data_IF_013025992560
#
_entry.id   IF_013025992560
#
_cell.length_a   1.000
_cell.length_b   1.000
_cell.length_c   1.000
_cell.angle_alpha   90.00
_cell.angle_beta   90.00
_cell.angle_gamma   90.00
#
_symmetry.space_group_name_H-M   'P 1'
#
loop_
_entity.id
_entity.type
_entity.pdbx_description
1 polymer ?
#
# COMPACT_ATOMS: atom_id res chain seq x y z
N UNK A 1 -23.49 -44.17 -0.46
CA UNK A 1 -24.54 -43.26 -0.62
C UNK A 1 -22.96 -42.21 -0.49
N UNK A 2 -23.01 -41.26 -1.59
CA UNK A 2 -22.12 -40.07 -1.66
C UNK A 2 -22.41 -38.85 -1.09
N UNK A 3 -22.15 -38.30 -0.13
CA UNK A 3 -22.40 -37.21 0.72
C UNK A 3 -21.25 -36.04 -0.35
N UNK A 4 -22.32 -35.11 -1.17
CA UNK A 4 -21.32 -34.27 -1.79
C UNK A 4 -21.43 -33.36 -0.92
N UNK A 5 -19.82 -32.84 -1.03
CA UNK A 5 -19.66 -31.28 -0.18
C UNK A 5 -20.11 -30.51 -1.35
N UNK A 6 -20.51 -29.49 -0.12
CA UNK A 6 -21.28 -28.25 -0.21
C UNK A 6 -19.65 -27.44 -0.44
N UNK A 7 -19.89 -26.69 -2.16
CA UNK A 7 -18.80 -25.72 -2.37
C UNK A 7 -19.25 -24.32 -1.82
N UNK A 8 -19.00 -23.73 -1.13
CA UNK A 8 -19.40 -22.38 -0.20
C UNK A 8 -18.64 -21.94 -1.11
N UNK A 9 -19.37 -21.08 -1.70
CA UNK A 9 -19.26 -20.05 -2.72
C UNK A 9 -19.25 -18.46 -1.54
N UNK A 10 -17.85 -18.38 -1.35
CA UNK A 10 -18.10 -16.67 -1.22
C UNK A 10 -18.39 -15.69 -1.82
N UNK A 11 -19.84 -15.34 -1.71
CA UNK A 11 -20.21 -14.44 -1.90
C UNK A 11 -19.70 -13.13 -1.90
N UNK A 12 -19.02 -12.60 -3.41
CA UNK A 12 -17.96 -11.12 -3.03
C UNK A 12 -18.87 -10.12 -2.87
N UNK A 13 -20.13 -10.22 -3.26
CA UNK A 13 -21.27 -8.66 -3.23
C UNK A 13 -21.58 -8.24 -1.73
N UNK A 14 -21.45 -9.26 -0.77
CA UNK A 14 -22.14 -8.99 0.73
C UNK A 14 -20.58 -8.82 0.93
N UNK A 15 -19.46 -8.57 1.06
CA UNK A 15 -18.01 -8.84 1.68
C UNK A 15 -18.14 -6.71 1.28
N UNK A 16 -18.43 -6.22 0.22
CA UNK A 16 -18.43 -5.31 -0.46
C UNK A 16 -19.61 -4.38 0.03
N UNK A 17 -20.46 -4.40 0.59
CA UNK A 17 -21.20 -3.88 1.31
C UNK A 17 -21.30 -3.89 2.60
N UNK A 18 -20.35 -4.77 3.13
CA UNK A 18 -19.94 -5.06 4.79
C UNK A 18 -19.00 -3.48 5.33
N UNK A 19 -17.69 -3.47 3.54
CA UNK A 19 -16.81 -2.63 3.41
C UNK A 19 -17.25 -1.14 3.10
N UNK A 20 -18.61 -0.81 2.78
CA UNK A 20 -19.22 0.17 2.31
C UNK A 20 -19.48 0.41 3.46
N UNK A 21 -20.33 0.17 4.63
CA UNK A 21 -21.23 0.48 5.41
C UNK A 21 -19.70 0.94 6.44
N UNK A 22 -18.62 0.33 7.01
CA UNK A 22 -17.55 0.53 7.76
C UNK A 22 -17.06 1.70 7.32
N UNK A 23 -16.72 2.15 6.16
CA UNK A 23 -16.41 3.11 5.83
C UNK A 23 -17.31 4.14 5.59
N UNK A 24 -18.46 4.37 5.45
CA UNK A 24 -19.22 4.97 5.78
C UNK A 24 -19.70 5.25 7.41
N UNK A 25 -19.35 4.51 8.41
CA UNK A 25 -19.35 4.99 9.92
C UNK A 25 -18.40 5.55 10.24
N UNK A 26 -16.72 5.10 9.50
CA UNK A 26 -15.66 5.79 10.10
C UNK A 26 -15.57 6.77 9.79
N UNK A 27 -16.03 7.20 8.41
CA UNK A 27 -15.65 8.32 7.17
C UNK A 27 -16.95 8.68 7.08
N UNK A 28 -17.86 9.43 7.56
CA UNK A 28 -18.99 9.74 6.79
C UNK A 28 -18.83 10.56 5.55
N UNK A 29 -20.13 10.06 4.82
CA UNK A 29 -19.67 10.49 3.21
C UNK A 29 -19.72 12.21 3.14
N UNK A 30 -20.54 12.87 3.82
CA UNK A 30 -20.17 14.42 3.46
C UNK A 30 -19.37 15.01 4.65
N UNK A 31 -18.81 14.49 5.42
CA UNK A 31 -17.49 15.37 6.19
C UNK A 31 -16.14 14.83 6.10
N UNK A 32 -16.02 15.90 5.77
CA UNK A 32 -13.87 16.16 5.36
C UNK A 32 -13.06 15.77 6.79
N UNK A 33 -13.09 14.18 6.56
CA UNK A 33 -12.15 14.13 8.22
C UNK A 33 -10.37 14.99 8.33
N UNK A 34 -10.06 15.37 7.43
CA UNK A 34 -8.88 16.05 7.68
C UNK A 34 -9.44 17.77 8.03
N UNK A 35 -10.39 17.87 7.78
CA UNK A 35 -10.50 19.92 7.96
C UNK A 35 -12.51 20.06 8.50
N UNK A 36 -13.05 18.77 8.62
CA UNK A 36 -14.48 18.89 9.31
C UNK A 36 -15.10 19.71 7.80
N UNK A 37 -14.85 19.84 7.27
CA UNK A 37 -16.05 20.27 5.73
C UNK A 37 -16.81 19.70 5.34
N UNK A 38 -18.26 20.17 5.78
CA UNK A 38 -19.59 19.27 5.17
C UNK A 38 -20.08 19.91 3.93
N UNK A 39 -20.19 18.74 2.96
CA UNK A 39 -20.90 18.83 1.67
C UNK A 39 -22.19 18.48 1.74
N UNK A 40 -22.95 19.36 0.63
CA UNK A 40 -24.38 18.76 0.91
C UNK A 40 -24.28 17.00 0.09
N UNK A 41 -23.81 17.19 -0.83
CA UNK A 41 -23.40 15.06 -0.89
C UNK A 41 -21.76 14.74 -0.75
N UNK A 42 -21.81 13.19 -1.27
CA UNK A 42 -21.04 12.48 -1.24
C UNK A 42 -19.81 13.33 -1.81
N UNK A 43 -20.45 13.60 -3.05
CA UNK A 43 -19.25 14.17 -4.63
C UNK A 43 -18.66 15.53 -4.35
N UNK A 44 -19.20 16.51 -3.43
CA UNK A 44 -19.01 17.42 -2.97
C UNK A 44 -18.15 17.37 -1.86
N UNK A 45 -17.74 16.32 -0.95
CA UNK A 45 -17.02 16.50 -0.10
C UNK A 45 -15.67 15.32 -0.94
N UNK A 46 -15.69 14.69 -1.68
CA UNK A 46 -14.58 14.00 -2.61
C UNK A 46 -13.84 14.95 -3.16
N UNK A 47 -14.60 15.41 -3.89
CA UNK A 47 -14.14 16.68 -4.51
C UNK A 47 -13.31 18.03 -3.77
N UNK A 48 -14.41 18.54 -2.30
CA UNK A 48 -13.14 19.05 -1.66
C UNK A 48 -11.99 18.55 -0.94
N UNK A 49 -12.06 17.04 -0.86
CA UNK A 49 -10.95 16.12 -0.66
C UNK A 49 -9.40 16.27 -1.52
N UNK A 50 -10.18 16.03 -3.03
CA UNK A 50 -9.39 16.18 -4.17
C UNK A 50 -8.43 17.23 -3.90
N UNK A 51 -9.47 18.40 -3.95
CA UNK A 51 -8.66 19.59 -4.30
C UNK A 51 -8.06 20.19 -3.31
N UNK A 52 -8.31 20.04 -2.30
CA UNK A 52 -7.21 20.65 -0.90
C UNK A 52 -6.61 19.83 -0.37
N UNK A 53 -7.01 18.89 -0.40
CA UNK A 53 -5.77 17.78 0.40
C UNK A 53 -5.47 16.56 -0.77
N UNK A 54 -4.74 17.25 -1.81
CA UNK A 54 -4.42 16.01 -2.75
C UNK A 54 -3.02 15.25 -1.89
N UNK A 55 -2.84 14.22 -2.17
CA UNK A 55 -1.60 13.78 -1.89
C UNK A 55 -2.09 12.94 -0.38
N UNK A 56 -2.88 13.04 0.36
CA UNK A 56 -2.84 13.35 1.73
C UNK A 56 -3.97 11.77 2.17
N UNK A 57 -2.71 10.72 2.67
CA UNK A 57 -3.20 9.44 3.01
C UNK A 57 -4.54 9.36 4.00
N UNK A 58 -5.69 10.10 4.38
CA UNK A 58 -5.79 10.49 5.17
C UNK A 58 -7.47 9.45 5.54
N UNK A 59 -7.56 8.15 4.81
CA UNK A 59 -8.06 6.82 4.60
C UNK A 59 -7.52 5.88 5.32
N UNK A 60 -7.35 5.97 6.61
CA UNK A 60 -6.89 4.83 7.37
C UNK A 60 -7.72 3.23 7.43
N UNK A 61 -7.06 2.44 7.35
CA UNK A 61 -7.18 0.88 7.62
C UNK A 61 -8.11 0.91 8.84
N UNK A 62 -9.19 0.32 9.49
CA UNK A 62 -9.96 0.04 10.66
C UNK A 62 -9.14 -0.80 11.42
N UNK A 63 -8.75 -2.15 10.73
CA UNK A 63 -8.31 -2.97 11.46
C UNK A 63 -7.00 -2.72 11.98
N UNK A 64 -6.53 -3.05 13.39
CA UNK A 64 -5.37 -2.63 14.06
C UNK A 64 -4.13 -3.02 14.09
N UNK A 65 -4.16 -4.39 13.42
CA UNK A 65 -2.16 -4.57 12.96
C UNK A 65 -2.42 -4.32 11.43
N UNK A 66 -3.36 -3.62 10.72
CA UNK A 66 -2.64 -3.06 9.55
C UNK A 66 -3.03 -1.26 9.53
N UNK A 67 -1.60 -1.11 9.13
CA UNK A 67 -1.44 0.63 9.28
C UNK A 67 -1.31 1.20 7.68
N UNK A 68 -2.04 0.47 6.64
CA UNK A 68 -2.38 0.73 5.58
C UNK A 68 -3.40 1.81 5.66
N UNK A 69 -2.98 3.43 4.95
CA UNK A 69 -3.46 4.39 4.88
C UNK A 69 -3.77 5.27 2.82
N UNK A 70 -5.02 5.10 2.76
CA UNK A 70 -5.11 5.74 1.54
C UNK A 70 -5.43 7.25 1.07
N UNK A 71 -5.54 7.81 -0.35
CA UNK A 71 -5.55 9.02 -0.98
C UNK A 71 -7.28 9.07 -1.26
N UNK A 72 -7.99 8.08 -1.10
CA UNK A 72 -9.74 7.61 -1.47
C UNK A 72 -10.08 6.75 -1.05
N UNK A 73 -11.41 7.54 -0.41
CA UNK A 73 -11.91 6.22 -0.22
C UNK A 73 -12.49 5.13 -1.22
N UNK A 74 -12.35 5.16 -2.12
CA UNK A 74 -12.47 3.50 -2.95
C UNK A 74 -10.96 2.95 -3.15
N UNK A 75 -9.76 3.69 -2.68
CA UNK A 75 -8.94 3.00 -2.61
C UNK A 75 -8.91 2.03 -1.31
N UNK A 76 -9.29 2.76 -0.17
CA UNK A 76 -9.35 2.00 1.10
C UNK A 76 -10.62 0.95 0.91
N UNK A 77 -11.74 1.16 0.33
CA UNK A 77 -12.67 0.06 0.42
C UNK A 77 -12.35 -0.88 -0.62
N UNK A 78 -11.83 -0.64 -2.07
CA UNK A 78 -11.00 -1.77 -2.52
C UNK A 78 -9.88 -2.95 -1.41
N UNK A 79 -9.03 -1.85 -0.89
CA UNK A 79 -8.47 -2.80 0.14
C UNK A 79 -8.76 -3.51 1.03
N UNK A 80 -10.07 -3.03 1.70
CA UNK A 80 -11.04 -3.72 3.01
C UNK A 80 -11.34 -5.47 2.28
N UNK A 81 -11.79 -4.93 0.96
CA UNK A 81 -11.96 -6.09 0.29
C UNK A 81 -11.63 -6.78 -0.29
N UNK A 82 -10.56 -6.78 -0.69
CA UNK A 82 -8.81 -7.69 -1.04
C UNK A 82 -8.32 -8.16 0.02
N UNK A 83 -7.39 -7.73 0.99
CA UNK A 83 -6.52 -7.77 2.11
C UNK A 83 -7.49 -8.03 3.18
N UNK A 84 -8.07 -7.91 3.40
CA UNK A 84 -8.91 -8.47 4.89
C UNK A 84 -10.73 -9.07 4.70
N UNK A 85 -10.68 -10.15 5.69
CA UNK A 85 -11.81 -10.88 5.97
C UNK A 85 -13.12 -10.03 6.47
N UNK A 86 -14.24 -9.26 5.71
CA UNK A 86 -15.26 -8.55 6.88
C UNK A 86 -16.13 -9.44 6.80
N UNK A 87 -16.98 -9.64 8.06
CA UNK A 87 -18.12 -10.51 8.70
C UNK A 87 -19.04 -9.80 9.28
N UNK A 88 -20.49 -10.17 9.62
CA UNK A 88 -20.95 -9.99 10.79
C UNK A 88 -21.11 -10.75 12.01
N UNK A 89 -20.63 -10.17 13.29
CA UNK A 89 -20.42 -11.04 14.65
C UNK A 89 -21.22 -10.52 15.76
N UNK A 90 -22.18 -11.29 16.15
CA UNK A 90 -22.73 -10.73 17.34
C UNK A 90 -23.68 -9.55 16.94
N UNK A 91 -24.35 -9.28 15.30
CA UNK A 91 -24.76 -7.78 14.89
C UNK A 91 -23.82 -6.53 14.48
N UNK A 92 -22.93 -6.89 14.66
CA UNK A 92 -21.89 -5.92 14.64
C UNK A 92 -20.94 -6.41 13.23
N UNK A 93 -20.47 -5.51 12.59
CA UNK A 93 -19.67 -5.89 11.70
C UNK A 93 -18.01 -5.70 12.08
N UNK A 94 -16.78 -6.46 11.42
CA UNK A 94 -15.95 -6.22 12.26
C UNK A 94 -15.05 -6.76 11.08
N UNK A 95 -14.19 -6.87 11.42
CA UNK A 95 -12.33 -6.68 10.12
C UNK A 95 -11.65 -8.05 10.96
N UNK A 96 -11.48 -9.05 10.78
CA UNK A 96 -10.89 -10.73 11.60
C UNK A 96 -9.77 -10.62 11.02
N UNK A 97 -9.71 -10.88 9.44
CA UNK A 97 -8.35 -11.19 9.19
C UNK A 97 -8.06 -10.85 7.99
N UNK A 98 -6.34 -10.88 7.90
CA UNK A 98 -5.77 -10.48 6.60
C UNK A 98 -5.86 -11.71 5.49
N UNK A 99 -6.24 -11.54 4.46
CA UNK A 99 -6.72 -12.27 3.28
C UNK A 99 -6.00 -12.72 2.35
N UNK A 100 -4.79 -11.57 1.39
CA UNK A 100 -3.33 -12.20 0.97
C UNK A 100 -2.67 -10.72 0.69
N UNK A 101 -1.71 -10.69 -0.24
CA UNK A 101 -0.43 -9.99 -0.06
C UNK A 101 -0.98 -8.68 -0.70
N UNK A 102 -0.88 -7.96 -0.17
CA UNK A 102 -1.39 -6.14 -0.43
C UNK A 102 -0.40 -5.24 0.54
N UNK A 103 0.77 -5.15 -0.69
CA UNK A 103 2.09 -4.55 -0.36
C UNK A 103 2.00 -4.48 1.17
N UNK A 104 3.01 -5.62 2.28
CA UNK A 104 2.88 -5.12 3.45
C UNK A 104 4.67 -4.74 3.28
N UNK A 105 3.97 -3.34 4.12
CA UNK A 105 5.36 -2.69 4.41
C UNK A 105 5.92 -1.55 3.33
N UNK A 106 5.48 -0.95 2.81
CA UNK A 106 5.89 0.62 2.84
C UNK A 106 6.62 0.38 4.60
N UNK A 107 7.19 0.15 5.16
CA UNK A 107 8.41 0.73 6.31
C UNK A 107 8.42 1.78 5.67
N UNK A 108 7.95 2.99 6.17
CA UNK A 108 8.54 4.74 5.81
C UNK A 108 9.93 4.60 6.07
N UNK A 109 10.79 4.37 4.46
CA UNK A 109 12.06 4.89 5.20
C UNK A 109 12.05 5.88 6.23
N UNK A 110 12.63 6.46 7.14
CA UNK A 110 13.47 7.88 7.66
C UNK A 110 13.71 8.32 6.54
N UNK A 111 13.11 9.98 6.97
CA UNK A 111 13.48 10.41 5.68
C UNK A 111 14.99 11.02 5.41
N UNK A 112 15.54 10.88 6.23
CA UNK A 112 17.35 11.00 6.26
C UNK A 112 17.75 9.73 4.56
N UNK A 113 17.93 8.24 5.30
CA UNK A 113 17.69 7.27 4.31
C UNK A 113 16.69 7.30 3.13
N UNK A 114 15.35 8.08 2.95
CA UNK A 114 14.55 8.45 1.73
C UNK A 114 15.68 9.45 0.57
N UNK A 115 16.14 10.58 1.50
CA UNK A 115 16.91 11.57 0.92
C UNK A 115 18.40 10.71 0.60
N UNK A 116 19.31 10.04 1.40
CA UNK A 116 19.98 9.30 0.58
C UNK A 116 20.01 8.53 -0.57
N UNK A 117 18.94 7.22 -0.76
CA UNK A 117 18.30 6.19 -1.33
C UNK A 117 18.10 7.24 -2.39
N UNK A 118 17.42 7.96 -2.76
CA UNK A 118 17.05 9.19 -4.01
C UNK A 118 18.77 9.94 -4.59
N UNK A 119 19.48 10.46 -3.87
CA UNK A 119 20.53 10.84 -4.29
C UNK A 119 21.73 9.48 -4.58
N UNK A 120 21.44 8.30 -4.24
CA UNK A 120 22.12 6.91 -5.14
C UNK A 120 21.69 6.78 -6.38
N UNK A 121 20.16 6.48 -5.98
CA UNK A 121 19.46 5.60 -7.01
C UNK A 121 18.42 6.94 -7.71
N UNK A 122 19.06 6.60 -9.14
CA UNK A 122 17.95 7.74 -10.23
C UNK A 122 16.97 6.75 -10.48
N UNK A 123 15.74 6.68 -10.45
CA UNK A 123 14.64 5.41 -10.45
C UNK A 123 14.09 5.87 -12.27
N UNK A 124 14.77 6.40 -13.25
CA UNK A 124 15.12 6.67 -14.40
C UNK A 124 16.27 6.40 -14.85
N UNK A 125 16.91 6.05 -14.24
CA UNK A 125 18.36 5.36 -14.63
C UNK A 125 18.24 3.72 -14.36
N UNK A 126 19.06 2.62 -15.28
CA UNK A 126 19.00 1.30 -14.97
C UNK A 126 20.73 1.74 -13.56
N UNK A 127 20.55 1.21 -12.92
CA UNK A 127 22.02 0.74 -12.12
C UNK A 127 23.10 0.03 -12.36
N UNK A 128 22.50 -0.96 -13.41
CA UNK A 128 23.91 -1.27 -14.22
C UNK A 128 24.31 -1.08 -15.80
N UNK A 129 23.22 -0.82 -16.51
CA UNK A 129 23.61 -0.59 -17.58
C UNK A 129 23.73 1.03 -17.93
N UNK A 130 23.17 1.49 -16.91
CA UNK A 130 23.40 3.11 -16.86
C UNK A 130 22.16 3.57 -18.24
N UNK A 131 21.55 2.91 -18.59
CA UNK A 131 20.51 3.11 -19.88
C UNK A 131 19.21 4.22 -19.30
N UNK A 132 19.04 5.01 -19.80
CA UNK A 132 17.93 6.51 -19.49
C UNK A 132 16.07 5.54 -19.61
N UNK A 133 15.51 6.15 -19.26
CA UNK A 133 14.14 5.93 -19.39
C UNK A 133 13.00 6.95 -19.08
N UNK A 134 11.58 6.92 -19.63
CA UNK A 134 11.34 8.20 -19.71
C UNK A 134 9.98 7.96 -18.08
N UNK A 135 9.91 6.69 -17.94
CA UNK A 135 9.48 6.65 -16.26
C UNK A 135 9.65 5.32 -16.11
N UNK A 136 9.68 5.48 -14.63
CA UNK A 136 9.91 4.35 -13.54
C UNK A 136 9.35 3.42 -14.02
N UNK A 137 8.64 2.62 -14.94
CA UNK A 137 7.76 1.71 -15.25
C UNK A 137 8.42 1.01 -16.30
N UNK A 138 8.68 1.58 -16.79
CA UNK A 138 9.84 0.92 -18.26
C UNK A 138 11.61 1.07 -18.01
N UNK A 139 11.91 1.92 -16.70
CA UNK A 139 13.28 1.30 -16.17
C UNK A 139 12.97 -0.21 -15.43
N UNK A 140 12.12 -0.14 -14.59
CA UNK A 140 11.85 -1.17 -13.73
C UNK A 140 11.64 -2.68 -14.59
N UNK A 141 10.50 -2.76 -16.06
CA UNK A 141 10.48 -3.74 -16.65
C UNK A 141 11.69 -4.12 -18.00
N UNK A 142 12.35 -3.19 -17.98
CA UNK A 142 13.76 -3.04 -18.39
C UNK A 142 14.90 -4.25 -17.22
N UNK A 143 14.74 -3.76 -16.26
CA UNK A 143 15.29 -4.57 -15.10
C UNK A 143 15.17 -5.82 -14.97
N UNK A 144 13.79 -6.03 -15.25
CA UNK A 144 12.95 -7.08 -15.37
C UNK A 144 13.83 -8.75 -16.29
N UNK A 145 13.76 -7.66 -17.42
CA UNK A 145 14.03 -8.00 -18.64
C UNK A 145 15.39 -8.44 -19.00
N UNK A 146 16.06 -7.35 -19.00
CA UNK A 146 17.72 -7.74 -18.93
C UNK A 146 18.46 -7.71 -18.23
N UNK A 147 18.07 -7.70 -16.67
CA UNK A 147 19.12 -7.65 -15.30
C UNK A 147 17.90 -8.71 -14.72
N UNK A 148 17.19 -9.60 -14.92
CA UNK A 148 16.69 -10.72 -13.99
C UNK A 148 17.57 -11.32 -13.17
N UNK A 149 17.27 -11.17 -11.61
CA UNK A 149 17.79 -11.93 -10.98
C UNK A 149 19.21 -12.05 -10.40
N UNK A 150 19.80 -10.31 -11.17
CA UNK A 150 20.95 -9.81 -10.75
C UNK A 150 20.48 -8.80 -9.55
N UNK A 151 21.76 -8.73 -8.81
CA UNK A 151 21.55 -8.27 -7.46
C UNK A 151 22.31 -7.00 -7.67
N UNK A 152 21.45 -6.00 -8.53
CA UNK A 152 21.81 -4.54 -9.40
C UNK A 152 21.90 -3.91 -7.98
N UNK A 153 21.23 -4.00 -7.01
CA UNK A 153 20.92 -2.81 -5.93
C UNK A 153 21.78 -3.02 -4.62
N UNK A 154 22.88 -2.34 -4.39
CA UNK A 154 23.85 -1.84 -3.12
C UNK A 154 23.19 -1.37 -2.37
N UNK A 155 23.51 -1.80 -0.52
CA UNK A 155 23.52 -1.11 0.30
C UNK A 155 24.86 0.30 -0.04
N UNK A 156 24.57 1.71 0.42
CA UNK A 156 25.24 2.67 0.30
C UNK A 156 25.76 2.78 1.37
N UNK A 157 25.18 2.37 2.93
CA UNK A 157 25.42 2.67 4.25
C UNK A 157 27.00 2.16 4.27
N UNK A 158 27.93 2.73 5.04
CA UNK A 158 29.44 2.75 5.37
C UNK A 158 29.65 1.58 5.99
N UNK A 159 30.42 0.69 6.44
CA UNK A 159 30.58 -0.84 6.76
C UNK A 159 29.36 -1.73 7.28
N UNK A 160 28.31 -1.51 5.95
CA UNK A 160 27.18 -2.06 5.87
C UNK A 160 27.74 -4.12 5.70
N UNK A 161 27.41 -4.92 6.73
CA UNK A 161 27.77 -6.06 6.48
C UNK A 161 27.30 -6.94 5.42
N UNK A 162 26.12 -6.23 4.29
CA UNK A 162 25.60 -6.87 3.32
C UNK A 162 26.22 -6.24 2.23
N UNK A 163 27.02 -7.08 1.47
CA UNK A 163 28.11 -6.86 0.02
C UNK A 163 27.33 -7.02 -1.16
N UNK A 164 26.51 -8.27 -0.82
CA UNK A 164 26.24 -9.13 -1.85
C UNK A 164 24.87 -8.32 -3.04
N UNK A 165 24.29 -7.25 -2.42
CA UNK A 165 23.09 -6.77 -3.18
C UNK A 165 22.27 -7.36 -3.26
N UNK A 166 21.28 -6.64 -3.91
CA UNK A 166 19.57 -7.41 -3.88
C UNK A 166 19.23 -7.23 -5.39
N UNK A 167 18.44 -7.97 -5.42
CA UNK A 167 17.64 -8.45 -7.13
C UNK A 167 16.59 -7.46 -7.44
N UNK A 168 15.81 -7.21 -6.00
CA UNK A 168 15.03 -5.86 -6.34
C UNK A 168 15.08 -4.70 -5.33
N UNK A 169 15.02 -3.19 -6.05
CA UNK A 169 14.72 -2.30 -5.09
C UNK A 169 13.86 -2.38 -3.66
N UNK A 170 12.85 -2.78 -3.89
CA UNK A 170 12.12 -3.36 -2.57
C UNK A 170 12.62 -4.38 -1.64
N UNK A 171 14.21 -5.24 -2.11
CA UNK A 171 14.90 -5.70 -1.15
C UNK A 171 15.92 -4.76 -0.29
N UNK A 172 16.19 -3.85 -1.24
CA UNK A 172 17.39 -2.81 -0.78
C UNK A 172 16.41 -1.82 0.65
N UNK A 173 15.55 -1.36 -0.07
CA UNK A 173 14.43 -0.51 1.05
C UNK A 173 14.07 -1.34 2.19
N UNK A 174 13.79 -2.13 2.32
CA UNK A 174 13.34 -3.58 3.69
C UNK A 174 14.91 -3.34 3.92
N UNK A 175 16.05 -3.77 3.45
CA UNK A 175 17.05 -3.80 4.52
C UNK A 175 17.68 -2.61 5.06
N UNK A 176 17.58 -1.82 4.60
CA UNK A 176 17.66 0.10 4.61
C UNK A 176 17.18 -0.30 5.98
N UNK A 177 15.26 -0.47 5.62
CA UNK A 177 14.60 0.35 7.11
C UNK A 177 14.87 -1.03 8.25
N UNK A 178 15.40 -1.30 7.75
CA UNK A 178 15.47 -2.61 9.55
C UNK A 178 16.60 -2.88 10.10
N UNK A 179 17.69 -2.53 9.39
CA UNK A 179 19.11 -2.32 9.73
C UNK A 179 20.05 -1.06 9.44
N UNK A 180 19.21 -0.10 9.00
CA UNK A 180 19.75 1.16 9.26
C UNK A 180 19.16 2.07 9.14
N UNK A 181 17.35 2.01 9.64
CA UNK A 181 16.64 2.77 10.85
C UNK A 181 17.05 3.30 11.90
N UNK A 182 17.26 4.60 11.58
CA UNK A 182 17.83 5.19 13.34
C UNK A 182 16.32 5.18 14.14
N UNK A 183 16.61 5.09 15.16
CA UNK A 183 15.39 5.45 16.23
C UNK A 183 15.51 6.91 16.89
#
# INVERSE_FOLDING_TARGET
MKVKAAKKTKDHSKTSDYAAALLNDHYPPTYCCVCGYQGSTRFDTDDHFRKLHKGNRAFKCMHEPCSQAFTSRPGLQYHLTMAHTIEKQNGKIVITSWKGKANSVEKELDENLAQQLASHYDLLTCPKCYSKFSNKTKTKDHIVASHNKEKIFKCFVDNCSHDEGFASFLGLVYHLAKYHAAS
#
